data_IF_321558606917
#
_entry.id   IF_321558606917
#
_cell.length_a   1.000
_cell.length_b   1.000
_cell.length_c   1.000
_cell.angle_alpha   90.00
_cell.angle_beta   90.00
_cell.angle_gamma   90.00
#
_symmetry.space_group_name_H-M   'P 1'
#
loop_
_entity.id
_entity.type
_entity.pdbx_description
1 polymer ?
#
# COMPACT_ATOMS: atom_id res chain seq x y z
N UNK A 1 17.81 13.76 -15.44
CA UNK A 1 17.86 12.15 -15.38
C UNK A 1 17.01 11.91 -14.48
N UNK A 2 15.75 10.61 -15.38
CA UNK A 2 15.46 9.89 -14.22
C UNK A 2 16.61 9.01 -13.43
N UNK A 3 17.11 9.69 -12.62
CA UNK A 3 18.29 8.33 -11.85
C UNK A 3 16.86 7.20 -11.17
N UNK A 4 17.29 5.64 -11.66
CA UNK A 4 16.68 4.73 -11.41
C UNK A 4 16.63 4.40 -9.93
N UNK A 5 16.46 5.12 -9.00
CA UNK A 5 15.88 4.87 -7.58
C UNK A 5 14.34 5.18 -7.61
N UNK A 6 14.22 4.20 -7.26
CA UNK A 6 12.82 4.05 -6.82
C UNK A 6 12.65 4.59 -5.69
N UNK A 7 11.67 5.55 -5.26
CA UNK A 7 11.20 6.56 -4.43
C UNK A 7 10.76 5.51 -3.26
N UNK A 8 11.59 6.38 -1.96
CA UNK A 8 11.32 5.85 -0.73
C UNK A 8 9.88 6.40 -0.15
N UNK A 9 8.87 5.81 -0.05
CA UNK A 9 7.77 5.73 0.88
C UNK A 9 7.57 6.09 2.26
N UNK A 10 8.04 6.91 2.57
CA UNK A 10 7.31 6.71 4.20
C UNK A 10 5.59 6.87 4.36
N UNK A 11 5.26 5.52 5.05
CA UNK A 11 3.75 5.14 5.77
C UNK A 11 3.83 5.83 7.14
N UNK A 12 3.01 6.75 7.77
CA UNK A 12 2.73 6.96 8.81
C UNK A 12 1.36 6.63 8.62
N UNK A 13 1.20 5.79 10.36
CA UNK A 13 0.14 4.99 10.84
C UNK A 13 -0.22 4.68 12.36
N UNK A 14 -1.17 4.39 12.61
CA UNK A 14 -1.00 4.74 13.92
C UNK A 14 -0.53 3.23 14.32
N UNK A 15 0.86 2.92 15.74
CA UNK A 15 0.85 2.21 15.97
C UNK A 15 0.39 1.13 16.41
N UNK A 16 -0.21 0.21 16.85
CA UNK A 16 -1.38 -0.68 16.77
C UNK A 16 -1.91 -1.20 15.21
N UNK A 17 -2.20 -0.52 14.64
CA UNK A 17 -2.02 -0.85 13.01
C UNK A 17 -1.16 -0.80 12.42
N UNK A 18 -0.28 -0.48 12.34
CA UNK A 18 1.53 -0.84 12.34
C UNK A 18 2.21 -2.17 12.70
N UNK A 19 1.66 -2.66 13.66
CA UNK A 19 1.77 -3.58 14.09
C UNK A 19 1.00 -5.28 13.86
N UNK A 20 -0.28 -4.87 13.31
CA UNK A 20 -1.07 -5.60 12.83
C UNK A 20 -0.45 -6.07 11.36
N UNK A 21 0.20 -4.93 10.38
CA UNK A 21 -0.18 -5.36 9.25
C UNK A 21 1.83 -6.11 8.86
N UNK A 22 2.76 -5.46 9.98
CA UNK A 22 3.72 -6.39 10.02
C UNK A 22 3.16 -7.63 10.48
N UNK A 23 2.69 -8.09 11.83
CA UNK A 23 2.03 -9.85 12.01
C UNK A 23 1.76 -10.10 10.09
N UNK A 24 0.88 -9.44 9.37
CA UNK A 24 0.30 -9.78 8.18
C UNK A 24 1.00 -9.76 7.20
N UNK A 25 2.10 -9.20 6.83
CA UNK A 25 3.13 -9.28 6.55
C UNK A 25 4.36 -10.68 6.22
N UNK A 26 4.16 -10.47 7.99
CA UNK A 26 5.08 -12.07 8.24
C UNK A 26 4.16 -13.13 7.94
N UNK A 27 3.27 -13.02 8.20
CA UNK A 27 2.61 -14.29 8.18
C UNK A 27 2.38 -14.83 6.38
N UNK A 28 2.56 -13.96 5.70
CA UNK A 28 2.35 -13.79 4.26
C UNK A 28 3.53 -13.96 3.61
N UNK A 29 4.66 -14.16 4.26
CA UNK A 29 6.10 -14.37 4.02
C UNK A 29 6.69 -13.14 3.08
N UNK A 30 6.11 -11.53 3.37
CA UNK A 30 6.88 -10.57 2.67
C UNK A 30 6.84 -9.38 3.89
N UNK A 31 7.34 -8.73 2.92
CA UNK A 31 8.17 -6.98 3.35
C UNK A 31 6.87 -6.39 3.95
N UNK A 32 6.87 -5.38 4.69
CA UNK A 32 5.49 -4.90 4.91
C UNK A 32 5.18 -3.74 4.23
N UNK A 33 6.46 -3.66 3.30
CA UNK A 33 5.71 -2.77 1.96
C UNK A 33 5.49 -3.49 0.93
N UNK A 34 5.62 -4.45 0.54
CA UNK A 34 5.30 -5.06 -0.32
C UNK A 34 4.22 -5.97 -0.33
N UNK A 35 3.67 -6.16 1.19
CA UNK A 35 2.38 -6.61 1.49
C UNK A 35 1.17 -5.12 1.77
N UNK A 36 1.84 -4.23 1.98
CA UNK A 36 0.89 -2.96 1.93
C UNK A 36 0.85 -2.61 0.40
N UNK A 37 1.65 -2.70 -0.65
CA UNK A 37 1.70 -2.03 -2.13
C UNK A 37 0.37 -2.90 -2.66
N UNK A 38 0.86 -4.59 -2.32
CA UNK A 38 -0.33 -5.67 -2.84
C UNK A 38 -1.69 -5.32 -2.45
N UNK A 39 -2.04 -5.06 -0.96
CA UNK A 39 -3.15 -4.40 -0.51
C UNK A 39 -3.68 -3.29 -1.01
N UNK A 40 -2.93 -2.13 -1.43
CA UNK A 40 -3.49 -0.65 -2.32
C UNK A 40 -4.02 -1.43 -3.46
N UNK A 41 -3.00 -2.12 -4.25
CA UNK A 41 -3.46 -2.26 -5.55
C UNK A 41 -4.99 -3.51 -5.37
N UNK A 42 -5.11 -4.03 -4.42
CA UNK A 42 -6.41 -4.86 -4.43
C UNK A 42 -7.37 -3.68 -4.29
N UNK A 43 -7.01 -3.34 -3.57
CA UNK A 43 -8.16 -2.25 -3.08
C UNK A 43 -8.89 -1.12 -3.81
N UNK A 44 -7.40 -0.68 -4.77
CA UNK A 44 -7.59 -0.07 -6.02
C UNK A 44 -8.59 -0.84 -7.04
N UNK A 45 -8.38 -1.92 -7.26
CA UNK A 45 -8.92 -2.83 -8.19
C UNK A 45 -10.44 -3.16 -8.01
N UNK A 46 -10.59 -3.45 -7.06
CA UNK A 46 -11.62 -3.15 -6.33
C UNK A 46 -12.71 -2.32 -6.40
N UNK A 47 -12.40 -1.00 -6.17
CA UNK A 47 -12.87 -0.01 -5.99
C UNK A 47 -13.25 0.54 -7.64
N UNK A 48 -12.57 -0.03 -8.34
CA UNK A 48 -12.47 0.27 -10.09
C UNK A 48 -13.48 -1.18 -10.39
N UNK A 49 -13.45 -1.61 -10.01
CA UNK A 49 -14.51 -2.26 -10.24
C UNK A 49 -16.17 -2.36 -9.58
N UNK A 50 -15.82 -1.65 -8.49
CA UNK A 50 -16.97 -1.20 -7.77
C UNK A 50 -17.44 0.38 -7.98
N UNK A 51 -16.68 1.32 -9.12
CA UNK A 51 -17.53 2.52 -10.00
C UNK A 51 -17.25 3.43 -8.71
N UNK A 52 -16.31 3.49 -8.24
CA UNK A 52 -15.80 4.99 -7.50
C UNK A 52 -14.36 5.33 -7.58
N UNK A 53 -14.25 6.19 -8.59
CA UNK A 53 -13.20 6.86 -8.74
C UNK A 53 -13.30 8.32 -8.69
N UNK A 54 -13.00 8.63 -7.25
CA UNK A 54 -12.81 10.02 -6.89
C UNK A 54 -11.50 10.76 -7.33
N UNK A 55 -11.81 10.96 -8.44
CA UNK A 55 -10.57 11.77 -9.19
C UNK A 55 -10.05 12.95 -8.04
N UNK A 56 -9.21 12.73 -7.33
CA UNK A 56 -8.52 13.69 -7.22
C UNK A 56 -7.21 14.62 -7.98
N UNK A 57 -8.11 15.37 -8.59
CA UNK A 57 -7.43 16.54 -9.47
C UNK A 57 -6.63 17.65 -8.60
N UNK A 58 -5.89 17.60 -8.39
CA UNK A 58 -4.81 18.75 -8.09
C UNK A 58 -3.38 18.77 -8.32
#
# INVERSE_FOLDING_TARGET
PRTGRKPNFIVRMNPEHAAAARQAARDAGKQVGQWLEEAITEKQEREKEAGNVTKADC
#
